data_IF_813648011355
#
_entry.id   IF_813648011355
#
_cell.length_a   1.000
_cell.length_b   1.000
_cell.length_c   1.000
_cell.angle_alpha   90.00
_cell.angle_beta   90.00
_cell.angle_gamma   90.00
#
_symmetry.space_group_name_H-M   'P 1'
#
loop_
_entity.id
_entity.type
_entity.pdbx_description
1 polymer ?
#
# COMPACT_ATOMS: atom_id res chain seq x y z
N UNK A 1 -13.83 16.03 32.61
CA UNK A 1 -13.28 16.56 31.48
C UNK A 1 -12.44 15.22 31.11
N UNK A 2 -12.27 14.45 30.22
CA UNK A 2 -11.45 13.42 29.74
C UNK A 2 -10.01 14.03 29.66
N UNK A 3 -9.37 13.26 29.76
CA UNK A 3 -7.43 14.37 29.82
C UNK A 3 -7.12 13.70 28.59
N UNK A 4 -6.19 13.91 27.25
CA UNK A 4 -5.42 13.76 26.50
C UNK A 4 -4.62 12.74 26.90
N UNK A 5 -4.22 12.25 28.18
CA UNK A 5 -3.46 11.11 28.55
C UNK A 5 -4.65 9.39 28.32
N UNK A 6 -5.84 9.81 28.55
CA UNK A 6 -6.85 9.25 28.82
C UNK A 6 -6.97 8.70 27.71
N UNK A 7 -7.76 9.65 26.31
CA UNK A 7 -7.77 9.27 25.05
C UNK A 7 -6.62 8.42 23.91
N UNK A 8 -5.33 8.74 24.70
CA UNK A 8 -4.47 8.63 23.83
C UNK A 8 -4.39 6.93 24.54
N UNK A 9 -4.63 6.48 25.36
CA UNK A 9 -4.59 4.86 25.99
C UNK A 9 -5.41 4.32 25.65
N UNK A 10 -6.87 5.18 25.47
CA UNK A 10 -7.97 4.38 24.65
C UNK A 10 -7.83 3.77 23.52
N UNK A 11 -6.75 4.87 22.82
CA UNK A 11 -6.75 4.26 20.95
C UNK A 11 -5.84 3.29 20.85
N UNK A 12 -4.46 3.04 21.63
CA UNK A 12 -4.01 1.96 22.07
C UNK A 12 -4.13 1.03 22.46
N UNK A 13 -5.44 1.13 23.04
CA UNK A 13 -6.40 -0.49 23.36
C UNK A 13 -6.83 -1.64 22.64
N UNK A 14 -6.82 -0.29 21.38
CA UNK A 14 -8.04 -1.37 20.51
C UNK A 14 -7.27 -1.04 18.92
N UNK A 15 -6.88 0.49 18.39
CA UNK A 15 -6.14 0.44 17.13
C UNK A 15 -5.46 -0.23 16.16
N UNK A 16 -4.09 -0.75 17.12
CA UNK A 16 -2.92 -1.07 17.29
C UNK A 16 -2.90 -2.51 16.38
N UNK A 17 -3.83 -3.42 16.21
CA UNK A 17 -4.31 -4.73 15.72
C UNK A 17 -4.46 -5.00 14.05
N UNK A 18 -4.88 -3.83 14.19
CA UNK A 18 -5.56 -3.45 12.49
C UNK A 18 -4.47 -3.02 11.72
N UNK A 19 -3.54 -2.00 12.01
CA UNK A 19 -2.50 -1.52 11.58
C UNK A 19 -0.98 -2.09 11.18
N UNK A 20 -1.19 -2.84 12.10
CA UNK A 20 0.64 -3.57 12.15
C UNK A 20 0.40 -4.42 10.72
N UNK A 21 -0.50 -4.89 10.25
CA UNK A 21 -0.52 -5.50 8.45
C UNK A 21 -0.30 -4.66 7.23
N UNK A 22 -0.67 -3.00 7.27
CA UNK A 22 -0.04 -1.95 6.17
C UNK A 22 0.92 -2.01 6.38
N UNK A 23 2.49 -2.53 7.21
CA UNK A 23 3.42 -1.67 7.21
C UNK A 23 4.49 -2.38 6.70
N UNK A 24 4.04 -3.49 6.58
CA UNK A 24 4.66 -4.97 5.70
C UNK A 24 5.53 -5.08 4.41
N UNK A 25 6.16 -3.93 4.39
CA UNK A 25 7.10 -3.51 2.99
C UNK A 25 7.94 -5.07 2.87
N UNK A 26 6.98 -5.86 1.68
CA UNK A 26 8.37 -6.60 1.71
C UNK A 26 9.16 -6.96 0.77
N UNK A 27 10.21 -6.96 0.37
CA UNK A 27 10.68 -6.70 -0.77
C UNK A 27 10.41 -7.30 -1.77
N UNK A 28 10.17 -6.11 -2.76
CA UNK A 28 10.26 -6.54 -4.36
C UNK A 28 10.69 -8.06 -4.71
N UNK A 29 10.52 -9.30 -4.64
CA UNK A 29 11.08 -10.69 -4.96
C UNK A 29 10.28 -11.36 -5.79
N UNK A 30 10.70 -12.72 -5.89
CA UNK A 30 9.64 -13.53 -6.28
C UNK A 30 8.20 -13.59 -6.03
N UNK A 31 8.06 -13.16 -5.07
CA UNK A 31 6.90 -13.01 -3.85
C UNK A 31 5.75 -12.21 -4.78
N UNK A 32 6.65 -11.07 -4.96
CA UNK A 32 5.40 -9.76 -5.55
C UNK A 32 4.72 -10.24 -7.09
N UNK A 33 5.60 -10.78 -8.29
CA UNK A 33 5.14 -11.71 -8.73
C UNK A 33 4.31 -12.88 -8.97
N UNK A 34 4.03 -13.74 -8.06
CA UNK A 34 2.99 -14.43 -7.47
C UNK A 34 1.79 -13.63 -6.93
N UNK A 35 1.59 -12.88 -5.64
CA UNK A 35 1.17 -11.49 -5.74
C UNK A 35 0.06 -11.36 -6.48
N UNK A 36 0.97 -11.08 -7.70
CA UNK A 36 -0.02 -10.27 -8.69
C UNK A 36 -0.73 -11.13 -9.46
N UNK A 37 0.14 -12.09 -9.69
CA UNK A 37 -0.72 -13.69 -9.95
C UNK A 37 -2.09 -13.92 -9.33
N UNK A 38 -1.95 -14.03 -8.27
CA UNK A 38 -2.96 -14.70 -7.53
C UNK A 38 -4.43 -13.92 -7.95
N UNK A 39 -4.88 -12.53 -8.16
CA UNK A 39 -5.88 -12.17 -8.85
C UNK A 39 -5.84 -12.85 -9.94
N UNK A 40 -7.60 -13.15 -9.92
CA UNK A 40 -8.19 -14.13 -11.15
C UNK A 40 -9.50 -12.94 -11.40
N UNK A 41 -9.96 -13.14 -12.57
CA UNK A 41 -11.30 -12.38 -12.87
C UNK A 41 -10.82 -11.63 -14.11
N UNK A 42 -12.15 -11.07 -14.92
CA UNK A 42 -11.94 -10.47 -16.17
C UNK A 42 -11.17 -9.07 -15.42
N UNK A 43 -10.50 -9.10 -17.05
CA UNK A 43 -9.55 -7.81 -17.26
C UNK A 43 -10.02 -6.35 -16.68
N UNK A 44 -11.77 -6.39 -16.87
CA UNK A 44 -12.66 -5.01 -16.26
C UNK A 44 -12.70 -5.24 -15.27
N UNK A 45 -12.81 -6.06 -14.64
CA UNK A 45 -13.17 -6.31 -13.38
C UNK A 45 -11.75 -6.36 -12.41
N UNK A 46 -10.60 -6.76 -12.67
CA UNK A 46 -9.57 -6.63 -11.98
C UNK A 46 -8.97 -5.12 -12.44
N UNK A 47 -9.60 -4.32 -13.40
CA UNK A 47 -8.87 -2.89 -13.47
C UNK A 47 -9.87 -1.98 -12.31
N UNK A 48 -10.73 -2.36 -11.77
CA UNK A 48 -11.58 -1.71 -10.87
C UNK A 48 -11.19 -2.70 -9.39
N UNK A 49 -10.25 -3.69 -9.34
CA UNK A 49 -9.49 -3.46 -7.79
C UNK A 49 -8.31 -3.18 -7.39
N UNK A 50 -9.08 -2.61 -6.08
CA UNK A 50 -8.45 -1.36 -5.57
C UNK A 50 -7.35 -2.44 -4.78
N UNK A 51 -7.47 -3.57 -4.16
CA UNK A 51 -5.95 -4.44 -3.58
C UNK A 51 -5.06 -4.91 -5.05
N UNK A 52 -5.40 -4.77 -6.34
CA UNK A 52 -4.43 -5.22 -7.30
C UNK A 52 -3.74 -3.64 -7.18
N UNK A 53 -4.23 -2.87 -7.28
CA UNK A 53 -3.63 -1.54 -7.35
C UNK A 53 -3.10 -1.42 -6.28
N UNK A 54 -3.68 -1.44 -5.11
CA UNK A 54 -2.36 -1.29 -4.01
C UNK A 54 -1.40 -2.09 -3.81
N UNK A 55 -1.21 -3.24 -4.14
CA UNK A 55 -0.24 -4.27 -4.74
C UNK A 55 0.93 -3.53 -5.42
N UNK A 56 0.13 -2.96 -6.97
CA UNK A 56 1.45 -2.98 -8.11
C UNK A 56 1.94 -1.25 -7.44
N UNK A 57 0.94 -0.69 -6.58
CA UNK A 57 1.73 0.70 -6.33
C UNK A 57 2.93 0.71 -4.97
N UNK A 58 2.96 -0.57 -4.30
CA UNK A 58 4.12 -1.14 -3.60
C UNK A 58 5.39 -1.03 -4.38
N UNK A 59 5.67 -1.48 -5.57
CA UNK A 59 6.59 -1.56 -6.46
C UNK A 59 7.95 -0.17 -6.62
N UNK A 60 6.72 0.71 -6.20
CA UNK A 60 7.62 2.31 -6.50
C UNK A 60 7.79 2.70 -4.85
N UNK A 61 9.41 3.71 -4.75
CA UNK A 61 9.56 3.95 -3.60
C UNK A 61 9.49 5.77 -3.96
N UNK A 62 8.12 5.87 -3.98
CA UNK A 62 7.50 7.27 -3.93
C UNK A 62 7.34 7.81 -2.54
N UNK A 63 6.87 9.45 -2.86
CA UNK A 63 6.99 10.22 -1.76
C UNK A 63 5.24 10.07 -1.74
N UNK A 64 4.78 9.23 -0.73
CA UNK A 64 3.57 8.83 -0.39
C UNK A 64 2.40 10.26 -0.05
N UNK A 65 2.75 11.41 0.66
CA UNK A 65 2.58 12.44 0.77
C UNK A 65 1.82 13.17 -0.30
N UNK A 66 2.54 13.05 -1.40
CA UNK A 66 2.02 13.93 -2.87
C UNK A 66 1.72 12.82 -3.95
N UNK A 67 0.23 13.40 -4.44
CA UNK A 67 -0.16 13.12 -5.22
C UNK A 67 0.15 13.51 -6.96
N UNK A 68 0.94 12.45 -7.48
CA UNK A 68 1.33 12.23 -9.00
C UNK A 68 0.54 12.22 -10.09
N UNK A 69 0.07 13.09 -10.79
CA UNK A 69 -1.05 13.14 -11.70
C UNK A 69 -0.24 13.44 -13.19
N UNK A 70 1.12 12.88 -12.86
CA UNK A 70 2.15 13.60 -13.89
C UNK A 70 3.01 12.29 -14.26
N UNK A 71 2.70 11.03 -14.29
CA UNK A 71 3.42 9.98 -14.50
C UNK A 71 3.24 9.92 -16.47
N UNK A 72 2.71 10.45 -17.68
CA UNK A 72 2.64 10.47 -18.67
C UNK A 72 3.75 10.88 -19.28
N UNK A 73 4.51 11.98 -18.46
CA UNK A 73 5.88 12.88 -19.11
C UNK A 73 6.94 11.67 -18.56
N UNK A 74 7.17 11.66 -17.70
CA UNK A 74 8.51 10.35 -16.90
C UNK A 74 7.68 9.89 -15.60
N UNK A 75 7.47 8.63 -15.95
CA UNK A 75 7.29 7.96 -14.09
C UNK A 75 8.13 7.39 -13.36
N UNK A 76 8.16 7.41 -12.02
CA UNK A 76 9.42 6.55 -11.39
C UNK A 76 9.55 5.59 -11.86
N UNK A 77 10.79 4.80 -11.46
CA UNK A 77 10.91 3.18 -11.72
C UNK A 77 10.58 2.97 -10.34
N UNK A 78 10.58 1.72 -10.49
CA UNK A 78 10.18 0.77 -9.62
C UNK A 78 11.36 -0.08 -8.89
N UNK A 79 11.03 0.04 -7.48
CA UNK A 79 12.38 0.21 -6.66
C UNK A 79 13.75 -1.43 -7.51
N UNK A 80 13.40 -2.19 -7.99
CA UNK A 80 14.08 -3.19 -8.47
C UNK A 80 14.86 -2.52 -9.77
N UNK A 81 14.65 -1.40 -10.34
CA UNK A 81 15.29 -1.22 -11.34
C UNK A 81 16.07 0.27 -10.86
N UNK A 82 15.71 1.14 -9.97
CA UNK A 82 16.16 2.17 -9.42
C UNK A 82 17.73 1.91 -9.31
#
# INVERSE_FOLDING_TARGET
MSSRKQFINQISGGALALASTAFLTKPLSDSFYEDLNSFSGSVLDIAKDEDFWATVQQAFTVDRSLINLNNGGVSPSPEFVQ
#
